data_IF_459394015337
#
_entry.id   IF_459394015337
#
_cell.length_a   1.000
_cell.length_b   1.000
_cell.length_c   1.000
_cell.angle_alpha   90.00
_cell.angle_beta   90.00
_cell.angle_gamma   90.00
#
_symmetry.space_group_name_H-M   'P 1'
#
loop_
_entity.id
_entity.type
_entity.pdbx_description
1 polymer ?
#
# COMPACT_ATOMS: atom_id res chain seq x y z
N UNK A 1 83.20 64.38 29.55
CA UNK A 1 82.86 64.23 28.52
C UNK A 1 82.32 62.82 28.30
N UNK A 2 81.01 62.46 28.39
CA UNK A 2 80.53 61.29 28.11
C UNK A 2 79.31 61.23 27.71
N UNK A 3 78.86 60.44 26.09
CA UNK A 3 78.29 60.13 25.10
C UNK A 3 77.00 59.61 25.87
N UNK A 4 75.99 59.42 25.27
CA UNK A 4 74.87 58.81 26.38
C UNK A 4 74.37 57.90 24.89
N UNK A 5 74.49 56.95 25.32
CA UNK A 5 73.93 55.20 24.37
C UNK A 5 72.23 55.17 23.99
N UNK A 6 71.80 55.52 22.94
CA UNK A 6 70.52 54.61 22.34
C UNK A 6 70.45 53.73 22.43
N UNK A 7 69.13 53.30 23.51
CA UNK A 7 68.54 52.51 23.35
C UNK A 7 67.04 51.72 22.22
N UNK A 8 67.42 51.15 21.24
CA UNK A 8 66.53 50.82 20.43
C UNK A 8 65.60 49.77 20.62
N UNK A 9 64.35 50.13 21.66
CA UNK A 9 63.60 49.11 21.18
C UNK A 9 62.87 48.14 20.23
N UNK A 10 63.32 47.06 19.72
CA UNK A 10 62.63 46.17 18.70
C UNK A 10 61.16 45.94 19.38
N UNK A 11 59.99 46.42 18.74
CA UNK A 11 58.80 45.88 19.10
C UNK A 11 58.47 45.01 18.14
N UNK A 12 58.66 43.44 18.66
CA UNK A 12 58.06 42.28 17.64
C UNK A 12 56.63 42.22 17.81
N UNK A 13 56.19 43.14 16.70
CA UNK A 13 54.29 42.23 16.69
C UNK A 13 54.04 40.90 16.59
N UNK A 14 53.96 39.76 17.17
CA UNK A 14 53.49 38.35 16.84
C UNK A 14 52.19 38.28 16.10
N UNK A 15 51.69 38.67 15.03
CA UNK A 15 50.25 38.20 14.87
C UNK A 15 49.76 36.84 15.03
N UNK A 16 49.41 36.60 15.87
CA UNK A 16 48.29 35.33 15.91
C UNK A 16 47.48 35.39 14.97
N UNK A 17 47.33 34.36 13.97
CA UNK A 17 45.99 34.40 12.68
C UNK A 17 45.58 33.25 13.22
N UNK A 18 44.75 33.73 14.32
CA UNK A 18 43.29 32.09 14.54
C UNK A 18 42.79 31.94 13.40
N UNK A 19 43.73 30.67 12.46
CA UNK A 19 42.65 29.99 11.87
C UNK A 19 41.76 29.21 11.93
N UNK A 20 40.39 30.19 12.12
CA UNK A 20 38.81 29.07 12.73
C UNK A 20 39.14 28.17 11.56
N UNK A 21 39.79 26.68 11.97
CA UNK A 21 38.81 25.86 11.17
C UNK A 21 37.41 25.55 11.64
N UNK A 22 36.63 25.98 10.83
CA UNK A 22 35.19 25.13 11.24
C UNK A 22 35.00 24.04 11.18
N UNK A 23 35.17 23.13 11.70
CA UNK A 23 35.33 21.63 11.61
C UNK A 23 32.96 21.53 11.12
N UNK A 24 32.82 20.99 10.39
CA UNK A 24 31.32 20.93 10.09
C UNK A 24 30.71 20.30 11.61
N UNK A 25 29.33 21.10 11.84
CA UNK A 25 29.20 20.85 13.23
C UNK A 25 29.00 19.15 13.34
N UNK A 26 28.73 18.48 14.23
CA UNK A 26 28.48 16.90 14.18
C UNK A 26 26.93 16.70 14.08
N UNK A 27 26.26 18.09 14.56
CA UNK A 27 24.34 18.00 13.93
C UNK A 27 24.39 18.62 12.51
N UNK A 28 25.42 19.00 11.87
CA UNK A 28 25.07 19.04 10.10
C UNK A 28 25.96 18.10 9.21
N UNK A 29 26.59 16.91 9.65
CA UNK A 29 26.69 15.86 9.03
C UNK A 29 25.90 14.54 9.94
N UNK A 30 25.32 14.54 11.27
CA UNK A 30 24.05 13.78 11.32
C UNK A 30 22.61 13.96 10.07
N UNK A 31 22.46 15.64 10.29
CA UNK A 31 21.28 15.97 9.08
C UNK A 31 21.54 15.66 8.01
N UNK A 32 22.56 15.49 7.16
CA UNK A 32 23.34 15.37 6.01
C UNK A 32 23.03 13.49 5.83
N UNK A 33 23.24 12.96 6.77
CA UNK A 33 23.61 11.38 6.61
C UNK A 33 21.93 10.77 6.92
N UNK A 34 21.24 11.38 7.58
CA UNK A 34 19.75 10.85 7.89
C UNK A 34 19.16 11.68 6.44
N UNK A 35 19.62 12.55 5.84
CA UNK A 35 18.55 13.09 4.39
C UNK A 35 18.85 12.35 3.55
N UNK A 36 20.27 11.45 3.28
CA UNK A 36 21.10 10.25 2.64
C UNK A 36 20.19 9.24 2.86
N UNK A 37 19.61 8.82 4.16
CA UNK A 37 19.24 7.72 3.90
C UNK A 37 17.79 7.24 3.35
N UNK A 38 17.10 8.32 3.20
CA UNK A 38 15.48 8.01 2.82
C UNK A 38 15.41 7.92 1.56
N UNK A 39 14.69 6.68 1.61
CA UNK A 39 14.17 6.46 0.33
C UNK A 39 13.58 7.25 -0.97
N UNK A 40 13.17 8.34 -0.83
CA UNK A 40 13.14 9.64 -1.50
C UNK A 40 14.28 10.04 -2.28
N UNK A 41 15.50 10.07 -1.76
CA UNK A 41 17.11 10.62 -2.50
C UNK A 41 16.91 9.43 -2.89
N UNK A 42 16.86 8.05 -3.16
CA UNK A 42 17.17 7.27 -4.00
C UNK A 42 16.37 7.11 -5.41
N UNK A 43 15.02 7.32 -5.08
CA UNK A 43 13.82 7.61 -6.22
C UNK A 43 14.44 8.97 -6.86
N UNK A 44 14.62 9.60 -6.37
CA UNK A 44 15.34 10.99 -7.24
C UNK A 44 16.59 10.45 -8.26
N UNK A 45 17.31 10.19 -7.11
CA UNK A 45 18.59 9.76 -8.34
C UNK A 45 18.69 8.83 -8.96
N UNK A 46 17.69 7.51 -9.13
CA UNK A 46 17.18 6.73 -10.14
C UNK A 46 16.32 7.53 -11.24
N UNK A 47 15.69 8.39 -11.05
CA UNK A 47 14.85 9.23 -11.75
C UNK A 47 13.68 8.26 -12.02
N UNK A 48 13.15 7.44 -10.84
CA UNK A 48 11.93 6.21 -10.89
C UNK A 48 11.48 5.53 -9.38
N UNK A 49 10.38 5.72 -9.68
CA UNK A 49 9.74 5.31 -8.52
C UNK A 49 9.16 3.33 -8.73
N UNK A 50 10.09 3.16 -7.99
CA UNK A 50 9.59 1.19 -8.30
C UNK A 50 8.46 0.84 -7.50
N UNK A 51 7.00 0.74 -7.72
CA UNK A 51 5.86 0.78 -6.73
C UNK A 51 5.44 -0.79 -6.67
N UNK A 52 5.21 -1.58 -5.66
CA UNK A 52 5.00 -2.95 -5.58
C UNK A 52 3.55 -2.70 -5.43
N UNK A 53 2.93 -4.21 -6.15
CA UNK A 53 1.73 -4.43 -6.84
C UNK A 53 1.59 -5.25 -6.82
N UNK A 54 -0.09 -5.94 -6.70
CA UNK A 54 -0.36 -7.47 -6.33
C UNK A 54 -1.49 -7.13 -7.35
N UNK A 55 -2.02 -8.10 -7.82
CA UNK A 55 -3.10 -8.43 -9.03
C UNK A 55 -4.61 -8.45 -7.90
N UNK A 56 -5.40 -7.17 -8.28
CA UNK A 56 -6.57 -7.11 -7.37
C UNK A 56 -8.15 -6.15 -7.62
N UNK A 57 -8.38 -6.92 -8.56
CA UNK A 57 -9.67 -6.21 -9.28
C UNK A 57 -10.43 -5.17 -8.22
N UNK A 58 -10.75 -4.07 -8.34
CA UNK A 58 -10.06 -2.78 -9.60
C UNK A 58 -8.93 -2.40 -8.96
N UNK A 59 -8.25 -2.65 -8.17
CA UNK A 59 -7.39 -2.41 -7.79
C UNK A 59 -6.05 -2.41 -8.81
N UNK A 60 -5.73 -3.14 -8.96
CA UNK A 60 -4.66 -3.76 -10.11
C UNK A 60 -4.96 -5.10 -11.05
N UNK A 61 -5.21 -4.36 -12.26
CA UNK A 61 -5.59 -5.56 -13.11
C UNK A 61 -4.46 -5.03 -14.38
N UNK A 62 -5.05 -6.34 -15.11
CA UNK A 62 -4.25 -6.36 -16.72
C UNK A 62 -5.41 -5.73 -17.66
N UNK A 63 -4.83 -4.69 -18.98
CA UNK A 63 -5.27 -3.96 -19.90
C UNK A 63 -5.52 -5.36 -21.05
N UNK A 64 -6.36 -5.02 -21.94
CA UNK A 64 -6.29 -5.92 -23.26
C UNK A 64 -5.07 -6.07 -23.68
N UNK A 65 -3.86 -5.11 -23.76
CA UNK A 65 -2.78 -4.81 -24.34
C UNK A 65 -1.62 -4.80 -23.48
N UNK A 66 -2.15 -5.27 -22.28
CA UNK A 66 -1.28 -5.92 -21.01
C UNK A 66 -0.61 -5.01 -20.63
N UNK A 67 -0.94 -3.95 -20.24
CA UNK A 67 -0.31 -2.80 -19.15
C UNK A 67 -1.28 -3.18 -18.22
N UNK A 68 -0.75 -2.49 -16.92
CA UNK A 68 -1.38 -2.20 -16.37
C UNK A 68 -2.29 -1.23 -15.59
N UNK A 69 -3.52 -1.66 -14.97
CA UNK A 69 -4.97 -0.48 -14.90
C UNK A 69 -5.19 -1.17 -13.62
N UNK A 70 -5.82 0.08 -12.70
CA UNK A 70 -6.45 0.28 -11.87
C UNK A 70 -6.37 1.70 -10.69
N UNK A 71 -7.37 1.62 -9.70
CA UNK A 71 -7.18 2.53 -9.01
C UNK A 71 -5.42 2.46 -8.34
N UNK A 72 -5.28 1.69 -7.83
CA UNK A 72 -3.28 1.74 -6.97
C UNK A 72 -2.84 1.82 -8.38
N UNK A 73 -2.71 1.83 -9.78
CA UNK A 73 -1.92 2.00 -10.82
C UNK A 73 -2.12 3.79 -11.35
N UNK A 74 -3.39 4.55 -10.80
CA UNK A 74 -3.84 5.80 -11.54
C UNK A 74 -2.81 6.64 -10.27
N UNK A 75 -2.95 5.95 -8.55
CA UNK A 75 -2.76 6.82 -7.80
C UNK A 75 -0.72 6.94 -7.63
N UNK A 76 -0.47 5.47 -8.37
CA UNK A 76 1.17 5.08 -7.91
C UNK A 76 1.65 6.52 -9.39
N UNK A 77 1.24 6.39 -10.72
CA UNK A 77 1.50 7.25 -11.45
C UNK A 77 1.25 8.48 -10.90
N UNK A 78 0.34 8.85 -10.38
CA UNK A 78 0.33 10.16 -10.10
C UNK A 78 0.92 10.78 -8.95
N UNK A 79 2.01 9.72 -8.14
CA UNK A 79 2.97 10.13 -6.92
C UNK A 79 4.30 10.02 -7.55
N UNK A 80 4.25 8.92 -8.36
CA UNK A 80 5.67 9.75 -9.53
C UNK A 80 6.11 10.56 -10.06
N UNK A 81 4.80 11.04 -10.90
CA UNK A 81 4.46 12.35 -12.16
C UNK A 81 5.14 13.45 -10.38
N UNK A 82 4.41 13.79 -9.85
CA UNK A 82 4.05 14.66 -8.44
C UNK A 82 5.97 14.89 -7.94
N UNK A 83 6.63 13.24 -8.06
CA UNK A 83 8.18 13.49 -7.62
C UNK A 83 9.05 13.75 -9.08
N UNK A 84 8.01 14.25 -10.38
CA UNK A 84 9.33 14.21 -11.50
C UNK A 84 9.99 13.23 -11.82
N UNK A 85 9.54 11.90 -11.91
CA UNK A 85 9.97 10.82 -11.84
C UNK A 85 9.21 9.61 -12.53
N UNK A 86 9.74 8.75 -13.43
CA UNK A 86 9.06 7.71 -13.66
C UNK A 86 8.21 6.56 -12.70
N UNK A 87 7.36 6.03 -12.98
CA UNK A 87 6.88 4.83 -12.12
C UNK A 87 7.35 3.63 -12.90
N UNK A 88 7.76 2.71 -12.27
CA UNK A 88 7.73 1.21 -12.26
C UNK A 88 7.32 0.09 -11.35
N UNK A 89 6.15 -0.21 -11.86
CA UNK A 89 5.32 -1.44 -11.00
C UNK A 89 6.02 -2.73 -10.94
N UNK A 90 6.14 -3.21 -10.01
CA UNK A 90 7.03 -4.50 -9.78
C UNK A 90 5.97 -5.59 -9.07
N UNK A 91 5.15 -6.32 -9.93
CA UNK A 91 4.13 -7.08 -9.39
C UNK A 91 4.75 -8.01 -8.68
N UNK A 92 4.41 -8.15 -6.99
CA UNK A 92 4.53 -9.34 -6.03
C UNK A 92 3.04 -10.14 -5.54
N UNK A 93 3.30 -11.16 -5.32
CA UNK A 93 2.65 -12.04 -4.55
C UNK A 93 1.85 -11.39 -3.24
N UNK A 94 0.76 -10.91 -2.98
CA UNK A 94 0.16 -10.15 -2.10
C UNK A 94 0.64 -11.16 -0.56
N UNK A 95 1.08 -12.14 -0.27
CA UNK A 95 1.67 -13.21 0.66
C UNK A 95 2.96 -12.56 0.83
N UNK A 96 3.50 -12.07 -0.05
CA UNK A 96 5.07 -11.83 -0.03
C UNK A 96 5.44 -10.26 0.20
N UNK A 97 4.76 -9.23 -0.19
CA UNK A 97 4.65 -8.17 -0.33
C UNK A 97 5.07 -7.35 0.25
N UNK A 98 5.38 -7.33 1.68
CA UNK A 98 5.76 -7.14 2.90
C UNK A 98 6.95 -7.64 3.11
N UNK A 99 8.01 -8.62 2.96
CA UNK A 99 8.89 -9.33 2.95
C UNK A 99 10.07 -8.93 1.38
N UNK A 100 9.34 -8.57 0.66
CA UNK A 100 9.72 -7.95 -0.71
C UNK A 100 10.39 -6.31 -0.72
N UNK A 101 8.80 -5.69 0.05
CA UNK A 101 9.27 -4.45 0.75
C UNK A 101 10.38 -4.36 1.60
N UNK A 102 11.18 -5.00 2.40
CA UNK A 102 11.78 -5.36 3.04
C UNK A 102 13.00 -5.39 2.83
N UNK A 103 13.18 -6.45 2.09
CA UNK A 103 14.24 -6.57 0.82
C UNK A 103 15.09 -5.72 0.06
N UNK A 104 13.45 -4.80 -0.56
CA UNK A 104 14.10 -3.60 -0.95
C UNK A 104 14.20 -3.87 -2.94
N UNK A 105 13.20 -4.50 -3.00
CA UNK A 105 12.65 -4.85 -4.22
C UNK A 105 12.28 -4.05 -5.08
N UNK A 106 11.44 -2.98 -4.25
CA UNK A 106 10.51 -1.77 -4.22
C UNK A 106 10.69 -0.49 -3.30
N UNK A 107 10.36 0.11 -3.48
CA UNK A 107 10.14 1.65 -2.69
C UNK A 107 9.26 1.63 -1.44
N UNK A 108 8.31 1.63 -2.25
CA UNK A 108 6.55 1.20 -1.40
C UNK A 108 5.46 0.50 -1.72
N UNK A 109 4.93 0.23 -1.04
CA UNK A 109 4.02 -1.11 -1.29
C UNK A 109 2.22 0.27 -1.95
N UNK A 110 1.65 -0.21 -3.05
CA UNK A 110 0.76 0.31 -3.71
C UNK A 110 -0.26 -0.70 -4.25
N UNK A 111 -0.94 -1.09 -3.37
CA UNK A 111 -1.69 -2.30 -3.38
C UNK A 111 -3.36 -2.44 -2.83
N UNK A 112 -3.32 -1.31 -2.19
CA UNK A 112 -4.76 -1.56 -1.11
C UNK A 112 -4.38 -2.14 0.08
N UNK A 113 -3.15 -1.92 0.47
CA UNK A 113 -2.69 -2.76 1.58
C UNK A 113 -3.65 -1.82 2.82
N UNK A 114 -4.46 -3.01 3.61
CA UNK A 114 -5.07 -2.81 5.03
C UNK A 114 -4.06 -2.10 5.93
N UNK A 115 -4.32 -0.84 6.70
CA UNK A 115 -3.57 -0.46 7.72
C UNK A 115 -4.07 -1.61 8.85
N UNK A 116 -3.02 -2.25 9.11
CA UNK A 116 -3.64 -2.94 10.53
C UNK A 116 -2.23 -3.44 11.58
N UNK A 117 -2.38 -3.12 13.05
CA UNK A 117 -1.36 -2.90 14.29
C UNK A 117 -0.27 -4.07 13.48
N UNK A 118 -0.84 -5.29 13.63
CA UNK A 118 0.33 -6.32 12.98
C UNK A 118 1.45 -6.29 12.20
N UNK A 119 1.17 -5.24 10.60
CA UNK A 119 1.65 -5.12 9.73
C UNK A 119 2.71 -4.13 9.95
N UNK A 120 2.02 -3.11 10.85
CA UNK A 120 3.04 -1.79 11.45
C UNK A 120 4.11 -2.15 12.48
N UNK A 121 3.80 -3.26 13.25
CA UNK A 121 5.13 -4.06 13.47
C UNK A 121 6.35 -4.11 13.05
N UNK A 122 6.41 -4.42 11.36
CA UNK A 122 7.29 -4.87 10.26
C UNK A 122 7.21 -3.51 9.35
N UNK A 123 6.60 -2.36 9.31
CA UNK A 123 6.69 -1.40 8.17
C UNK A 123 6.38 -0.10 8.82
N UNK A 124 6.41 0.92 8.02
CA UNK A 124 5.26 2.13 8.64
C UNK A 124 4.58 2.13 7.62
N UNK A 125 3.27 3.03 7.50
CA UNK A 125 2.36 3.15 7.14
C UNK A 125 2.10 4.84 7.20
N UNK A 126 1.84 5.61 6.12
CA UNK A 126 1.24 6.70 5.66
C UNK A 126 -0.14 6.94 6.22
N UNK A 127 -0.52 7.96 6.43
CA UNK A 127 -1.70 7.98 6.52
C UNK A 127 -2.71 7.38 5.53
N UNK A 128 -3.88 6.87 6.03
CA UNK A 128 -5.04 6.32 5.09
C UNK A 128 -5.10 7.30 3.96
N UNK A 129 -5.51 6.73 2.28
CA UNK A 129 -5.62 7.90 1.60
C UNK A 129 -7.05 6.81 1.14
N UNK A 130 -7.58 5.75 0.73
CA UNK A 130 -8.99 5.37 0.98
C UNK A 130 -9.76 4.21 1.95
N UNK A 131 -10.45 3.79 2.11
CA UNK A 131 -11.07 3.06 2.96
C UNK A 131 -12.17 1.91 1.73
N UNK A 132 -12.06 0.56 2.38
CA UNK A 132 -12.42 -0.37 2.11
C UNK A 132 -13.12 -0.98 2.58
N UNK A 133 -14.25 -2.39 2.77
CA UNK A 133 -15.02 -2.98 3.52
C UNK A 133 -15.12 -4.27 2.49
N UNK A 134 -15.02 -5.10 3.46
CA UNK A 134 -14.92 -6.81 3.44
C UNK A 134 -16.65 -7.13 2.87
N UNK A 135 -16.46 -7.64 2.00
CA UNK A 135 -18.02 -8.67 1.46
C UNK A 135 -17.86 -9.84 1.36
N UNK A 136 -18.94 -10.53 1.15
CA UNK A 136 -19.09 -11.86 0.88
C UNK A 136 -20.00 -12.25 0.08
N UNK A 137 -19.65 -13.32 -0.75
CA UNK A 137 -19.81 -13.86 -2.24
C UNK A 137 -20.18 -15.55 -1.78
N UNK A 138 -21.56 -16.03 -1.81
CA UNK A 138 -21.71 -17.03 -1.06
C UNK A 138 -22.00 -17.97 -2.79
N UNK A 139 -22.21 -19.55 -2.29
CA UNK A 139 -22.61 -20.71 -3.47
C UNK A 139 -24.15 -20.72 -3.32
N UNK A 140 -24.77 -20.18 -4.46
CA UNK A 140 -26.28 -20.06 -4.25
C UNK A 140 -26.91 -21.74 -4.18
N UNK A 141 -26.39 -22.32 -4.95
CA UNK A 141 -26.71 -24.01 -4.99
C UNK A 141 -26.10 -24.27 -3.57
N UNK A 142 -25.40 -24.20 -2.53
CA UNK A 142 -25.39 -24.54 -1.10
C UNK A 142 -26.08 -23.99 -0.22
N UNK A 143 -26.60 -22.83 -0.29
CA UNK A 143 -26.75 -21.66 0.73
C UNK A 143 -27.45 -20.64 0.13
N UNK A 144 -28.35 -20.93 -0.90
CA UNK A 144 -29.02 -20.03 -1.17
C UNK A 144 -30.61 -19.59 0.07
N UNK A 145 -30.85 -20.68 0.94
CA UNK A 145 -32.19 -20.34 1.53
C UNK A 145 -31.04 -20.31 3.19
N UNK A 146 -30.26 -19.93 3.36
CA UNK A 146 -29.39 -19.98 4.25
C UNK A 146 -29.89 -18.85 4.71
N UNK A 147 -30.00 -18.47 6.62
CA UNK A 147 -29.75 -17.18 7.01
C UNK A 147 -28.22 -17.39 7.31
N UNK A 148 -27.19 -16.07 8.42
CA UNK A 148 -25.98 -15.82 8.01
C UNK A 148 -25.70 -16.41 8.94
N UNK A 149 -26.42 -17.14 10.09
CA UNK A 149 -25.94 -17.84 11.16
C UNK A 149 -25.55 -19.40 11.29
N UNK A 150 -25.94 -20.02 10.01
CA UNK A 150 -25.99 -21.20 9.53
C UNK A 150 -24.55 -21.22 8.82
N UNK A 151 -23.78 -20.45 8.64
CA UNK A 151 -22.87 -20.22 8.03
C UNK A 151 -21.49 -20.56 8.97
N UNK A 152 -21.94 -20.61 10.27
CA UNK A 152 -21.13 -20.35 11.40
C UNK A 152 -21.08 -21.87 11.91
N UNK A 153 -20.64 -22.95 11.59
CA UNK A 153 -20.20 -24.42 10.66
C UNK A 153 -19.34 -25.10 10.66
N UNK A 154 -18.55 -26.22 11.46
CA UNK A 154 -17.46 -26.66 11.40
C UNK A 154 -17.38 -27.18 9.65
N UNK A 155 -18.16 -27.56 9.03
CA UNK A 155 -19.24 -28.43 8.03
C UNK A 155 -18.64 -26.78 6.71
N UNK A 156 -18.79 -25.51 7.11
CA UNK A 156 -18.59 -24.57 5.90
C UNK A 156 -17.30 -24.08 5.92
N UNK A 157 -16.83 -24.09 4.18
CA UNK A 157 -15.81 -23.87 3.97
C UNK A 157 -15.58 -22.18 3.10
N UNK A 158 -14.81 -21.59 3.92
CA UNK A 158 -14.50 -20.28 3.44
C UNK A 158 -13.62 -20.20 2.57
N UNK A 159 -13.60 -19.25 1.06
CA UNK A 159 -12.29 -19.10 1.04
C UNK A 159 -11.48 -17.99 1.16
N UNK A 160 -10.46 -17.32 1.14
CA UNK A 160 -10.02 -16.10 0.74
C UNK A 160 -8.37 -16.22 0.28
N UNK A 161 -8.05 -14.79 0.16
CA UNK A 161 -6.88 -14.91 -0.68
C UNK A 161 -5.72 -14.84 0.57
N UNK A 162 -4.58 -15.77 0.15
CA UNK A 162 -3.28 -15.56 1.17
C UNK A 162 -2.69 -14.56 1.62
N UNK A 163 -2.73 -14.46 2.64
CA UNK A 163 -1.73 -13.33 3.35
C UNK A 163 -2.89 -12.00 4.00
N UNK A 164 -4.38 -12.12 3.61
CA UNK A 164 -5.37 -11.68 3.62
C UNK A 164 -5.67 -11.26 5.23
N UNK A 165 -5.36 -10.61 6.22
CA UNK A 165 -5.54 -10.87 7.43
C UNK A 165 -6.98 -10.02 7.49
N UNK A 166 -7.66 -9.43 6.87
CA UNK A 166 -8.49 -8.61 7.07
C UNK A 166 -9.57 -9.66 6.69
N UNK A 167 -9.62 -10.79 5.43
CA UNK A 167 -11.13 -11.37 4.93
C UNK A 167 -10.79 -12.35 5.88
N UNK A 168 -9.69 -13.07 6.76
CA UNK A 168 -10.01 -14.15 7.62
C UNK A 168 -10.45 -13.33 9.01
N UNK A 169 -10.10 -11.80 9.18
CA UNK A 169 -10.27 -11.66 10.61
C UNK A 169 -12.50 -11.23 10.14
N UNK A 170 -12.52 -11.00 9.13
CA UNK A 170 -14.05 -11.09 8.82
C UNK A 170 -14.83 -12.05 8.64
N UNK A 171 -14.25 -13.57 8.02
CA UNK A 171 -14.67 -14.59 8.17
C UNK A 171 -15.17 -14.99 9.87
N UNK A 172 -14.00 -14.46 10.66
CA UNK A 172 -13.84 -15.37 11.92
C UNK A 172 -14.87 -14.20 13.05
N UNK A 173 -15.39 -12.79 12.19
CA UNK A 173 -16.23 -12.00 12.82
C UNK A 173 -18.00 -13.14 13.23
N UNK A 174 -18.19 -13.67 11.41
CA UNK A 174 -19.35 -14.44 11.46
C UNK A 174 -19.32 -15.40 11.37
N UNK A 175 -18.29 -16.22 11.72
CA UNK A 175 -18.66 -17.62 11.24
C UNK A 175 -17.06 -18.55 11.83
N UNK A 176 -17.30 -18.29 13.28
CA UNK A 176 -15.76 -18.98 14.00
C UNK A 176 -15.43 -19.81 13.89
N UNK A 177 -16.36 -21.09 13.97
CA UNK A 177 -16.25 -22.54 13.58
C UNK A 177 -15.67 -22.85 12.17
N UNK A 178 -16.42 -21.67 11.30
CA UNK A 178 -16.14 -22.61 9.44
C UNK A 178 -14.71 -22.13 9.47
N UNK A 179 -13.93 -23.65 8.46
CA UNK A 179 -12.60 -23.71 8.03
C UNK A 179 -12.40 -22.67 6.93
N UNK A 180 -11.51 -21.99 6.91
CA UNK A 180 -10.77 -21.25 6.26
C UNK A 180 -9.66 -21.88 5.09
N UNK A 181 -10.15 -21.68 3.75
CA UNK A 181 -8.83 -22.12 2.58
C UNK A 181 -8.51 -21.20 1.89
N UNK A 182 -6.56 -21.24 2.15
CA UNK A 182 -6.62 -19.79 1.41
C UNK A 182 -5.50 -20.34 0.08
N UNK A 183 -6.22 -19.31 -1.08
CA UNK A 183 -5.47 -19.48 -2.43
C UNK A 183 -4.49 -18.35 -2.40
N UNK A 184 -3.75 -18.12 -3.83
CA UNK A 184 -2.92 -16.75 -3.62
C UNK A 184 -3.26 -16.06 -4.80
N UNK A 185 -4.04 -16.79 -5.75
CA UNK A 185 -5.24 -14.94 -5.92
C UNK A 185 -6.49 -15.35 -5.78
N UNK A 186 -7.69 -14.08 -5.94
CA UNK A 186 -8.63 -14.36 -6.00
C UNK A 186 -9.42 -15.03 -6.67
N UNK A 187 -8.86 -14.87 -8.14
CA UNK A 187 -9.56 -16.16 -9.13
C UNK A 187 -9.99 -17.51 -8.84
N UNK A 188 -8.62 -17.95 -8.30
CA UNK A 188 -8.85 -19.25 -7.28
C UNK A 188 -9.76 -19.53 -6.35
N UNK A 189 -9.91 -18.48 -5.37
CA UNK A 189 -10.52 -18.42 -4.30
C UNK A 189 -12.24 -18.64 -4.78
N UNK A 190 -12.65 -17.89 -5.62
CA UNK A 190 -13.82 -17.83 -6.41
C UNK A 190 -14.23 -18.78 -7.19
N UNK A 191 -13.30 -19.42 -7.56
CA UNK A 191 -13.44 -20.84 -8.24
C UNK A 191 -14.07 -22.00 -8.07
N UNK A 192 -13.52 -21.89 -6.33
CA UNK A 192 -13.63 -23.03 -5.48
C UNK A 192 -15.26 -22.70 -4.95
N UNK A 193 -15.59 -21.64 -5.24
CA UNK A 193 -17.06 -21.00 -4.72
C UNK A 193 -17.90 -21.88 -5.95
N UNK A 194 -17.63 -21.07 -7.13
CA UNK A 194 -18.65 -21.64 -7.91
C UNK A 194 -18.41 -23.13 -8.63
N UNK A 195 -17.48 -23.85 -8.42
CA UNK A 195 -17.58 -25.36 -8.26
C UNK A 195 -18.65 -26.04 -6.97
N UNK A 196 -19.05 -25.53 -6.42
CA UNK A 196 -19.38 -25.84 -5.37
C UNK A 196 -18.65 -26.56 -4.00
N UNK A 197 -17.29 -26.42 -4.17
CA UNK A 197 -16.22 -27.05 -3.44
C UNK A 197 -16.58 -26.21 -2.09
N UNK A 198 -16.52 -25.01 -1.73
CA UNK A 198 -17.21 -23.86 -0.95
C UNK A 198 -17.59 -23.31 -0.76
N UNK A 199 -18.40 -22.71 0.71
CA UNK A 199 -19.56 -22.15 0.78
C UNK A 199 -19.81 -20.64 -0.04
N UNK A 200 -18.45 -19.62 0.42
CA UNK A 200 -18.10 -18.50 0.29
C UNK A 200 -16.97 -17.84 0.58
N UNK A 201 -16.89 -16.65 -0.55
CA UNK A 201 -15.34 -16.00 -0.51
C UNK A 201 -15.80 -14.99 0.11
N UNK A 202 -14.65 -13.92 0.94
CA UNK A 202 -14.99 -13.06 1.64
C UNK A 202 -13.39 -12.67 0.95
N UNK A 203 -13.75 -10.93 0.41
CA UNK A 203 -12.97 -9.95 0.37
C UNK A 203 -13.26 -8.92 0.11
N UNK A 204 -12.54 -8.35 0.03
CA UNK A 204 -12.68 -6.46 -0.72
C UNK A 204 -13.83 -6.40 -1.57
N UNK A 205 -14.68 -5.62 -1.12
CA UNK A 205 -15.91 -4.81 -2.01
C UNK A 205 -15.21 -3.83 -2.82
N UNK A 206 -15.82 -3.68 -4.29
CA UNK A 206 -16.62 -4.12 -5.35
C UNK A 206 -16.47 -6.03 -5.20
N UNK A 207 -15.83 -6.42 -5.41
CA UNK A 207 -16.12 -7.83 -6.05
C UNK A 207 -16.55 -9.22 -6.08
N UNK A 208 -17.27 -9.10 -4.36
CA UNK A 208 -18.18 -10.09 -4.03
C UNK A 208 -19.23 -9.69 -4.31
N UNK A 209 -19.80 -8.32 -5.06
CA UNK A 209 -20.93 -7.44 -5.26
C UNK A 209 -20.62 -7.84 -7.34
N UNK A 210 -19.34 -8.16 -8.08
CA UNK A 210 -19.47 -8.13 -9.15
C UNK A 210 -19.44 -9.54 -9.23
N UNK A 211 -19.10 -10.31 -8.57
CA UNK A 211 -19.57 -12.10 -8.84
C UNK A 211 -20.62 -12.20 -8.72
N UNK A 212 -21.27 -11.45 -8.02
CA UNK A 212 -22.65 -11.56 -7.53
C UNK A 212 -23.82 -11.40 -8.71
N UNK A 213 -23.06 -10.15 -9.28
CA UNK A 213 -23.55 -9.77 -11.17
C UNK A 213 -23.17 -10.61 -11.99
N UNK A 214 -22.16 -11.04 -11.95
CA UNK A 214 -21.44 -11.64 -13.26
C UNK A 214 -22.19 -13.41 -13.05
N UNK A 215 -22.22 -13.65 -12.12
CA UNK A 215 -23.28 -15.08 -11.95
C UNK A 215 -24.02 -15.29 -11.01
N UNK A 216 -25.43 -14.60 -11.27
CA UNK A 216 -26.46 -14.37 -10.44
C UNK A 216 -27.20 -15.79 -10.32
N UNK A 217 -27.27 -16.65 -11.27
CA UNK A 217 -27.72 -17.97 -11.03
C UNK A 217 -26.66 -19.04 -9.71
N UNK A 218 -25.60 -18.60 -9.67
CA UNK A 218 -24.90 -19.36 -9.63
C UNK A 218 -24.06 -18.93 -7.96
N UNK A 219 -24.02 -17.40 -7.55
CA UNK A 219 -23.52 -16.60 -7.02
C UNK A 219 -24.63 -15.89 -6.03
N UNK A 220 -24.53 -15.21 -4.78
CA UNK A 220 -25.44 -14.32 -4.08
C UNK A 220 -24.78 -13.82 -2.78
N UNK A 221 -25.06 -12.58 -2.24
CA UNK A 221 -24.75 -12.06 -1.37
C UNK A 221 -25.81 -12.04 -0.12
N UNK A 222 -25.41 -12.85 1.54
CA UNK A 222 -25.70 -13.23 2.22
C UNK A 222 -25.99 -12.04 3.01
N UNK A 223 -25.55 -11.15 2.94
CA UNK A 223 -25.25 -9.99 3.82
C UNK A 223 -25.67 -8.36 2.68
N UNK A 224 -26.45 -8.62 1.16
CA UNK A 224 -26.54 -7.71 0.37
C UNK A 224 -25.78 -6.83 0.35
N UNK A 225 -26.11 -5.75 0.23
CA UNK A 225 -25.06 -4.26 0.28
C UNK A 225 -24.14 -3.67 1.40
N UNK A 226 -24.76 -4.79 2.95
CA UNK A 226 -23.77 -4.39 4.30
C UNK A 226 -22.34 -4.88 3.93
N UNK A 227 -21.27 -4.12 4.16
CA UNK A 227 -20.16 -4.36 4.62
C UNK A 227 -19.59 -5.12 5.72
N UNK A 228 -18.92 -6.15 6.43
CA UNK A 228 -18.46 -6.54 7.46
C UNK A 228 -17.27 -5.41 7.49
N UNK A 229 -16.76 -5.10 8.59
CA UNK A 229 -15.66 -4.53 8.94
C UNK A 229 -15.32 -3.47 7.55
N UNK A 230 -14.39 -2.23 8.32
CA UNK A 230 -14.19 -0.89 7.53
C UNK A 230 -12.39 -1.32 7.49
N UNK A 231 -12.22 -1.16 6.44
CA UNK A 231 -10.60 -0.98 6.78
C UNK A 231 -9.67 0.21 6.01
N UNK A 232 -8.76 0.53 6.77
CA UNK A 232 -7.75 1.94 5.92
C UNK A 232 -6.79 1.20 5.03
N UNK A 233 -6.78 1.75 3.83
CA UNK A 233 -5.61 1.44 2.77
C UNK A 233 -4.61 2.56 3.12
N UNK A 234 -3.37 2.44 2.86
CA UNK A 234 -2.50 3.34 3.42
C UNK A 234 -1.18 2.57 2.47
N UNK A 235 -0.35 3.93 2.54
CA UNK A 235 1.18 3.36 1.48
C UNK A 235 1.85 2.40 2.65
N UNK A 236 2.91 1.55 2.53
CA UNK A 236 3.51 1.17 3.20
C UNK A 236 5.38 1.45 2.71
N UNK A 237 5.74 1.70 3.83
CA UNK A 237 7.39 2.55 3.44
C UNK A 237 8.15 1.13 4.43
N UNK A 238 9.42 0.78 4.42
CA UNK A 238 10.65 0.17 5.05
C UNK A 238 10.64 1.49 6.34
N UNK A 239 10.89 0.68 7.71
CA UNK A 239 10.84 1.39 8.71
C UNK A 239 12.46 2.24 8.79
N UNK A 240 12.14 3.39 9.68
CA UNK A 240 13.32 4.18 9.69
C UNK A 240 13.40 5.35 8.67
N UNK A 241 12.38 6.02 7.75
CA UNK A 241 12.01 6.61 6.56
C UNK A 241 10.75 7.57 7.46
N UNK A 242 11.46 8.81 8.00
CA UNK A 242 10.04 9.65 8.40
C UNK A 242 10.17 10.24 7.39
N UNK A 243 11.10 10.83 6.39
CA UNK A 243 10.88 11.88 5.31
C UNK A 243 9.85 11.26 4.56
N UNK A 244 9.76 10.14 3.99
CA UNK A 244 9.08 9.45 2.88
C UNK A 244 7.73 9.14 3.65
N UNK A 245 7.48 9.08 4.56
CA UNK A 245 6.36 9.52 5.50
C UNK A 245 5.86 10.69 5.67
N UNK A 246 6.86 11.37 5.94
CA UNK A 246 6.07 12.76 5.88
C UNK A 246 5.19 13.35 4.51
N UNK A 247 6.48 13.08 3.06
CA UNK A 247 6.01 13.24 1.93
C UNK A 247 4.68 12.84 1.46
N UNK A 248 4.73 11.31 2.08
CA UNK A 248 3.00 10.64 1.29
C UNK A 248 1.98 11.21 2.04
N UNK A 249 2.04 11.66 3.39
CA UNK A 249 1.29 12.32 3.98
C UNK A 249 0.80 13.81 3.85
N UNK A 250 1.77 14.68 3.12
CA UNK A 250 1.50 15.70 2.73
C UNK A 250 0.72 15.70 1.81
N UNK A 251 1.16 14.67 0.61
CA UNK A 251 1.16 14.27 -0.49
C UNK A 251 -0.87 13.37 -0.52
N UNK A 252 -1.28 12.46 0.08
CA UNK A 252 -2.40 12.47 0.59
C UNK A 252 -3.49 13.31 0.82
N UNK A 253 -2.76 14.52 1.73
CA UNK A 253 -3.56 15.61 1.97
C UNK A 253 -4.13 16.36 0.74
N UNK A 254 -3.04 16.69 0.18
CA UNK A 254 -3.03 17.53 -1.22
C UNK A 254 -4.02 16.91 -2.11
N UNK A 255 -4.07 15.61 -2.55
CA UNK A 255 -4.52 15.20 -3.44
C UNK A 255 -6.24 14.35 -3.15
N UNK A 256 -6.51 14.17 -2.04
CA UNK A 256 -7.65 14.54 -1.48
C UNK A 256 -8.58 15.69 -1.56
N UNK A 257 -8.04 16.68 -1.10
CA UNK A 257 -8.54 18.03 -1.20
C UNK A 257 -8.64 18.54 -2.31
N UNK A 258 -7.72 18.34 -3.38
CA UNK A 258 -8.27 18.79 -4.84
C UNK A 258 -8.87 17.66 -5.89
N UNK A 259 -9.68 16.53 -4.40
CA UNK A 259 -10.44 15.62 -5.01
C UNK A 259 -9.95 14.40 -6.04
N UNK A 260 -9.08 14.29 -6.08
CA UNK A 260 -8.21 13.67 -6.94
C UNK A 260 -8.23 11.98 -6.87
N UNK A 261 -7.94 11.89 -5.17
CA UNK A 261 -8.15 10.47 -4.87
C UNK A 261 -9.86 9.74 -4.73
N UNK A 262 -10.48 10.65 -4.53
CA UNK A 262 -12.10 10.79 -5.00
C UNK A 262 -12.40 9.85 -6.40
N UNK A 263 -12.07 10.81 -7.31
CA UNK A 263 -12.57 10.86 -8.39
C UNK A 263 -12.05 9.56 -9.51
N UNK A 264 -10.46 9.19 -9.01
CA UNK A 264 -9.90 8.03 -9.46
C UNK A 264 -10.86 6.58 -8.84
N UNK A 265 -10.84 6.73 -7.31
CA UNK A 265 -12.22 5.96 -6.74
C UNK A 265 -13.40 5.61 -6.90
N UNK A 266 -14.13 6.72 -7.39
CA UNK A 266 -15.49 6.96 -8.40
C UNK A 266 -15.62 6.10 -9.22
N UNK A 267 -14.31 6.77 -10.61
CA UNK A 267 -14.35 6.21 -12.04
C UNK A 267 -14.29 4.11 -11.18
N UNK A 268 -13.25 3.49 -10.62
CA UNK A 268 -12.70 2.71 -10.56
C UNK A 268 -13.80 1.26 -9.47
N UNK A 269 -14.34 2.19 -8.64
CA UNK A 269 -15.51 1.59 -7.36
C UNK A 269 -16.72 1.46 -7.85
N UNK A 270 -17.55 2.25 -8.20
CA UNK A 270 -18.69 3.08 -8.66
C UNK A 270 -19.42 3.13 -10.28
N UNK A 271 -18.38 2.87 -10.71
CA UNK A 271 -18.45 2.47 -12.62
C UNK A 271 -17.86 1.70 -12.88
N UNK A 272 -18.87 0.87 -14.22
CA UNK A 272 -18.18 -0.43 -15.00
C UNK A 272 -17.20 0.10 -16.52
N UNK A 273 -17.33 1.88 -16.70
CA UNK A 273 -16.87 1.88 -17.67
C UNK A 273 -15.15 1.43 -18.07
N UNK A 274 -14.76 1.01 -17.00
CA UNK A 274 -13.02 0.31 -17.27
C UNK A 274 -13.07 -1.22 -18.03
N UNK A 275 -14.50 -1.80 -17.63
CA UNK A 275 -14.52 -3.08 -18.35
C UNK A 275 -14.06 -3.23 -19.37
N UNK A 276 -14.16 -2.86 -20.53
CA UNK A 276 -14.16 -3.02 -21.98
C UNK A 276 -12.56 -3.13 -21.76
N UNK A 277 -11.60 -2.36 -20.88
CA UNK A 277 -10.27 -2.00 -21.04
C UNK A 277 -9.16 -3.26 -20.40
N UNK A 278 -10.19 -4.27 -19.68
CA UNK A 278 -9.53 -5.52 -18.74
C UNK A 278 -9.57 -6.71 -20.23
N UNK A 279 -8.31 -7.32 -19.76
CA UNK A 279 -8.20 -8.74 -20.48
C UNK A 279 -9.35 -9.63 -20.50
N UNK A 280 -9.76 -10.41 -20.95
CA UNK A 280 -10.83 -11.33 -20.70
C UNK A 280 -9.70 -12.86 -20.43
N UNK A 281 -9.90 -13.23 -19.42
CA UNK A 281 -9.56 -14.58 -18.99
C UNK A 281 -9.79 -15.64 -19.58
#
# INVERSE_FOLDING_TARGET
MVSPLRFVTCVVLIIFAVGAFSAPSKAQSISKQLAGESVLVDIQKRGKLRAGVSSFIPWVMRAKDGSLIGFEIDIATQVAKDMGVEVEFVPTAFSGVIAALVAGEFDFIMNGISLVPKRNLTVNFSNPYTWHGMGFAANKKLTGNWKLEQFNSSDVIFTVRRGSNDSIAAVRQIAKKAKIRQFDDDAQAIQDVLNGTAHGFVTSEPKPSTYAYDYPDQIWQPMGKKMMMRWASAFAVRKGDPDAINWLNNWISLRTERGFIEERRDYWFRTRDWKDRVASK
#
